data_IF_887205590438
#
_entry.id   IF_887205590438
#
_cell.length_a   1.000
_cell.length_b   1.000
_cell.length_c   1.000
_cell.angle_alpha   90.00
_cell.angle_beta   90.00
_cell.angle_gamma   90.00
#
_symmetry.space_group_name_H-M   'P 1'
#
loop_
_entity.id
_entity.type
_entity.pdbx_description
1 polymer ?
#
# COMPACT_ATOMS: atom_id res chain seq x y z
N UNK A 1 2.65 -15.23 6.94
CA UNK A 1 3.22 -14.32 5.73
C UNK A 1 4.12 -15.14 5.76
N UNK A 2 4.99 -15.41 4.25
CA UNK A 2 5.84 -16.19 3.63
C UNK A 2 6.85 -15.14 2.69
N UNK A 3 6.29 -14.17 2.27
CA UNK A 3 6.95 -12.86 1.37
C UNK A 3 8.89 -13.01 1.92
N UNK A 4 9.52 -13.02 1.22
CA UNK A 4 10.85 -13.18 1.07
C UNK A 4 11.31 -11.91 0.65
N UNK A 5 12.26 -11.01 1.58
CA UNK A 5 12.57 -9.83 1.42
C UNK A 5 14.23 -9.97 0.48
N UNK A 6 14.17 -9.11 -0.48
CA UNK A 6 15.02 -9.20 -1.82
C UNK A 6 16.03 -7.48 -1.74
N UNK A 7 17.13 -7.57 -0.92
CA UNK A 7 17.86 -6.31 -0.79
C UNK A 7 18.19 -6.06 -2.43
N UNK A 8 18.24 -6.89 -3.20
CA UNK A 8 19.00 -5.95 -4.14
C UNK A 8 17.92 -5.13 -5.00
N UNK A 9 16.16 -6.15 -5.15
CA UNK A 9 15.63 -5.73 -5.87
C UNK A 9 14.65 -4.72 -5.16
N UNK A 10 14.59 -4.42 -3.80
CA UNK A 10 14.42 -3.42 -3.16
C UNK A 10 15.34 -2.26 -3.10
N UNK A 11 16.26 -2.22 -3.54
CA UNK A 11 17.46 -1.28 -4.04
C UNK A 11 17.43 -0.46 -5.57
N UNK A 12 17.23 -1.69 -6.55
CA UNK A 12 16.73 -1.30 -7.60
C UNK A 12 15.61 -0.70 -7.73
N UNK A 13 14.37 -1.25 -7.22
CA UNK A 13 13.28 -0.23 -7.21
C UNK A 13 13.40 0.60 -6.89
N UNK A 14 13.74 0.85 -5.51
CA UNK A 14 14.03 2.45 -5.26
C UNK A 14 14.93 3.33 -6.18
N UNK A 15 15.83 2.82 -6.67
CA UNK A 15 16.96 4.13 -7.46
C UNK A 15 15.78 4.12 -8.52
N UNK A 16 15.33 3.48 -9.60
CA UNK A 16 14.22 3.30 -10.13
C UNK A 16 13.38 4.27 -10.24
N UNK A 17 12.84 4.45 -9.23
CA UNK A 17 11.31 5.05 -8.54
C UNK A 17 12.13 6.84 -8.25
N UNK A 18 13.18 6.61 -7.57
CA UNK A 18 13.84 7.99 -7.39
C UNK A 18 14.38 8.81 -9.02
N UNK A 19 14.67 8.19 -9.67
CA UNK A 19 14.75 8.50 -11.01
C UNK A 19 13.74 8.79 -11.98
N UNK A 20 12.64 7.84 -11.66
CA UNK A 20 11.46 8.51 -12.30
C UNK A 20 10.68 9.11 -11.84
N UNK A 21 10.94 9.43 -10.36
CA UNK A 21 10.09 10.58 -9.72
C UNK A 21 10.64 12.12 -9.94
N UNK A 22 12.21 12.10 -10.12
CA UNK A 22 13.60 13.15 -10.49
C UNK A 22 12.64 14.35 -11.14
N UNK A 23 12.86 15.61 -11.17
CA UNK A 23 12.22 16.55 -11.94
C UNK A 23 10.67 16.44 -12.79
N UNK A 24 10.17 15.71 -11.70
CA UNK A 24 8.67 15.95 -11.63
C UNK A 24 8.49 17.19 -10.45
N UNK A 25 7.40 17.48 -10.67
CA UNK A 25 6.53 19.03 -9.61
C UNK A 25 5.63 17.98 -9.24
N UNK A 26 6.00 16.65 -8.15
CA UNK A 26 4.97 16.09 -7.42
C UNK A 26 5.12 15.66 -5.94
N UNK A 27 4.16 16.04 -5.61
CA UNK A 27 4.03 15.85 -3.88
C UNK A 27 4.42 14.27 -3.60
N UNK A 28 4.54 13.57 -1.93
CA UNK A 28 4.87 12.40 -1.72
C UNK A 28 5.62 11.70 -2.07
N UNK A 29 6.78 12.32 -2.96
CA UNK A 29 7.83 11.19 -3.22
C UNK A 29 8.57 10.65 -2.94
N UNK A 30 8.78 11.03 -1.17
CA UNK A 30 9.65 10.18 -0.22
C UNK A 30 8.30 8.74 0.22
N UNK A 31 7.10 9.14 -0.30
CA UNK A 31 6.34 7.66 -0.14
C UNK A 31 6.53 7.05 -1.27
N UNK A 32 6.38 7.42 -2.55
CA UNK A 32 6.35 6.33 -3.73
C UNK A 32 7.57 5.97 -3.79
N UNK A 33 8.66 6.63 -3.10
CA UNK A 33 10.22 5.72 -3.23
C UNK A 33 10.37 4.70 -2.52
N UNK A 34 9.58 4.58 -1.39
CA UNK A 34 9.30 4.05 -0.09
C UNK A 34 8.73 2.50 -0.44
N UNK A 35 7.62 2.99 -1.28
CA UNK A 35 6.30 1.60 -1.95
C UNK A 35 7.64 1.27 -3.19
N UNK A 36 7.89 1.57 -3.68
CA UNK A 36 8.33 1.03 -4.60
C UNK A 36 9.83 0.48 -4.39
N UNK A 37 10.64 0.60 -3.39
CA UNK A 37 11.31 -0.20 -2.49
C UNK A 37 10.97 -1.98 -1.74
N UNK A 38 9.76 -1.05 -1.12
CA UNK A 38 9.27 -2.53 -0.47
C UNK A 38 8.25 -3.19 -1.45
N UNK A 39 7.81 -2.90 -2.33
CA UNK A 39 7.21 -3.71 -3.97
C UNK A 39 8.30 -4.67 -4.44
N UNK A 40 9.52 -4.32 -4.87
CA UNK A 40 10.74 -4.63 -5.16
C UNK A 40 11.15 -5.31 -4.20
N UNK A 41 11.28 -5.39 -2.83
CA UNK A 41 11.96 -5.65 -1.82
C UNK A 41 11.05 -7.51 -1.47
N UNK A 42 9.83 -7.19 -1.69
CA UNK A 42 9.20 -8.50 -1.21
C UNK A 42 8.83 -9.11 -2.72
N UNK A 43 9.39 -8.79 -4.21
CA UNK A 43 8.92 -9.38 -4.88
C UNK A 43 7.39 -9.90 -5.41
N UNK A 44 6.55 -8.62 -5.41
CA UNK A 44 5.22 -8.34 -5.30
C UNK A 44 5.33 -8.80 -6.74
N UNK A 45 4.09 -9.96 -6.63
CA UNK A 45 3.57 -9.83 -8.27
C UNK A 45 2.45 -9.15 -9.04
N UNK A 46 1.43 -8.69 -7.58
CA UNK A 46 0.17 -8.43 -8.17
C UNK A 46 0.44 -7.33 -6.69
N UNK A 47 0.86 -5.75 -7.70
CA UNK A 47 0.65 -4.68 -6.87
C UNK A 47 -0.71 -3.80 -6.98
N UNK A 48 -1.70 -3.68 -6.07
CA UNK A 48 -2.92 -3.19 -6.15
C UNK A 48 -2.15 -1.60 -4.93
N UNK A 49 -3.05 -0.39 -6.61
CA UNK A 49 -3.18 1.02 -5.67
C UNK A 49 -4.84 1.65 -5.63
N UNK A 50 -5.08 1.33 -4.37
CA UNK A 50 -6.47 2.09 -4.23
C UNK A 50 -6.25 3.42 -3.96
N UNK A 51 -6.27 4.56 -4.92
CA UNK A 51 -6.04 5.48 -5.26
C UNK A 51 -7.38 6.36 -4.87
N UNK A 52 -6.67 8.08 -4.79
CA UNK A 52 -7.92 9.06 -4.35
C UNK A 52 -8.12 9.75 -5.37
N UNK A 53 -8.56 10.73 -5.81
CA UNK A 53 -8.59 12.24 -6.36
C UNK A 53 -7.25 13.36 -6.29
N UNK A 54 -6.98 13.08 -4.63
CA UNK A 54 -6.38 14.37 -4.14
C UNK A 54 -4.61 13.36 -4.19
N UNK A 55 -4.45 12.26 -4.41
CA UNK A 55 -3.26 11.75 -4.43
C UNK A 55 -1.96 11.66 -4.96
N UNK A 56 -2.53 12.58 -6.36
CA UNK A 56 -1.01 12.78 -6.99
C UNK A 56 -0.90 11.66 -7.85
N UNK A 57 -0.06 11.63 -8.80
CA UNK A 57 0.69 10.60 -9.63
C UNK A 57 1.80 9.57 -9.32
N UNK A 58 2.47 10.38 -8.17
CA UNK A 58 3.62 9.86 -7.39
C UNK A 58 4.23 8.31 -6.96
N UNK A 59 2.84 7.82 -6.52
CA UNK A 59 2.77 6.44 -5.64
C UNK A 59 2.81 5.91 -7.03
N UNK A 60 1.57 6.12 -7.90
CA UNK A 60 1.42 5.01 -9.28
C UNK A 60 2.69 4.84 -10.23
N UNK A 61 3.65 6.01 -10.11
CA UNK A 61 4.51 6.06 -10.85
C UNK A 61 5.68 5.14 -9.92
N UNK A 62 6.33 5.22 -8.93
CA UNK A 62 6.79 4.13 -8.40
C UNK A 62 6.23 2.94 -8.04
N UNK A 63 4.86 2.38 -7.69
CA UNK A 63 4.38 1.70 -7.96
C UNK A 63 4.92 0.67 -9.44
N UNK A 64 4.70 0.84 -10.69
CA UNK A 64 5.10 1.14 -11.85
C UNK A 64 6.28 0.73 -12.37
N UNK A 65 7.85 1.47 -11.84
CA UNK A 65 8.90 1.11 -11.84
C UNK A 65 9.24 -0.06 -10.59
N UNK A 66 8.78 -0.52 -9.88
CA UNK A 66 8.56 -1.79 -9.12
C UNK A 66 8.75 -2.68 -9.46
N UNK A 67 7.30 -3.12 -10.09
CA UNK A 67 6.47 -3.90 -11.10
C UNK A 67 7.57 -4.38 -12.32
N UNK A 68 8.21 -3.68 -12.84
CA UNK A 68 9.35 -3.52 -13.78
C UNK A 68 10.12 -4.77 -13.57
N UNK A 69 11.00 -4.29 -12.32
CA UNK A 69 11.71 -5.53 -11.22
C UNK A 69 11.11 -7.02 -10.59
N UNK A 70 10.16 -7.15 -10.49
CA UNK A 70 9.75 -8.02 -9.77
C UNK A 70 8.57 -8.98 -11.10
N UNK A 71 8.95 -8.26 -12.07
CA UNK A 71 7.98 -8.60 -13.40
C UNK A 71 6.39 -9.27 -13.08
N UNK A 72 6.41 -7.84 -12.47
CA UNK A 72 4.70 -8.04 -11.93
C UNK A 72 3.78 -7.30 -12.53
N UNK A 73 2.77 -7.07 -12.15
CA UNK A 73 1.98 -6.00 -12.81
C UNK A 73 1.34 -4.80 -11.45
N UNK A 74 1.18 -3.57 -11.66
CA UNK A 74 0.57 -2.48 -11.48
C UNK A 74 -1.01 -2.39 -11.62
N UNK A 75 -1.76 -2.28 -10.67
CA UNK A 75 -3.21 -2.15 -10.80
C UNK A 75 -3.59 -0.83 -10.18
N UNK A 76 -4.16 0.55 -10.74
CA UNK A 76 -4.75 0.99 -9.96
C UNK A 76 -6.64 0.51 -9.53
N UNK A 77 -7.11 0.81 -8.42
CA UNK A 77 -8.04 0.14 -8.36
C UNK A 77 -8.93 2.29 -8.40
N UNK A 78 -10.10 2.47 -9.25
CA UNK A 78 -10.35 3.79 -8.88
C UNK A 78 -12.30 3.53 -8.48
N UNK A 79 -12.97 4.33 -7.93
CA UNK A 79 -14.26 4.38 -7.89
C UNK A 79 -15.21 4.66 -9.27
N UNK A 80 -14.91 5.51 -10.00
CA UNK A 80 -15.82 5.97 -11.06
C UNK A 80 -14.74 6.24 -12.09
N UNK A 81 -15.55 5.97 -13.66
CA UNK A 81 -14.38 6.41 -15.28
C UNK A 81 -14.03 7.75 -14.95
N UNK A 82 -14.70 8.88 -13.94
CA UNK A 82 -14.41 10.17 -13.90
C UNK A 82 -12.40 9.97 -13.26
N UNK A 83 -12.71 9.22 -11.91
CA UNK A 83 -11.68 8.85 -11.19
C UNK A 83 -10.19 8.21 -12.08
N UNK A 84 -10.99 7.35 -12.82
CA UNK A 84 -10.10 6.89 -14.12
C UNK A 84 -9.62 7.54 -15.05
N UNK A 85 -10.13 8.49 -15.41
CA UNK A 85 -9.34 9.42 -16.62
C UNK A 85 -8.65 10.55 -15.62
N UNK A 86 -8.85 11.13 -14.52
CA UNK A 86 -8.14 11.89 -13.92
C UNK A 86 -6.95 10.92 -13.29
N UNK A 87 -6.96 10.04 -13.27
CA UNK A 87 -5.47 9.25 -12.84
C UNK A 87 -4.57 8.81 -13.98
N UNK A 88 -5.45 8.64 -14.86
CA UNK A 88 -4.89 8.07 -15.73
C UNK A 88 -4.06 10.03 -16.69
N UNK A 89 -4.67 10.81 -16.63
CA UNK A 89 -3.96 12.18 -16.91
C UNK A 89 -2.87 12.57 -16.06
N UNK A 90 -3.00 12.13 -14.37
CA UNK A 90 -2.36 12.30 -13.39
C UNK A 90 -0.80 12.09 -13.72
N UNK A 91 -1.60 10.48 -14.28
CA UNK A 91 0.08 9.78 -14.65
C UNK A 91 0.41 10.35 -16.03
N UNK A 92 -0.05 10.43 -16.96
CA UNK A 92 0.83 11.13 -18.15
C UNK A 92 1.35 12.42 -17.77
N UNK A 93 0.89 13.35 -17.27
CA UNK A 93 1.36 14.49 -16.64
C UNK A 93 2.95 14.22 -16.06
N UNK A 94 2.66 13.29 -15.79
CA UNK A 94 3.56 12.79 -14.36
C UNK A 94 4.79 12.11 -15.92
N UNK A 95 4.67 11.89 -16.88
CA UNK A 95 5.17 11.13 -18.06
C UNK A 95 5.80 9.80 -17.65
N UNK A 96 4.44 8.99 -17.30
CA UNK A 96 4.28 7.66 -17.00
C UNK A 96 3.11 7.44 -17.51
N UNK A 97 2.93 6.37 -19.07
CA UNK A 97 1.60 6.63 -19.83
C UNK A 97 1.10 5.21 -18.95
N UNK A 98 0.16 5.33 -17.97
CA UNK A 98 -0.69 4.07 -17.74
C UNK A 98 -0.85 2.85 -18.88
N UNK A 99 -0.70 1.78 -18.13
CA UNK A 99 -0.76 0.50 -19.23
C UNK A 99 -2.05 0.21 -19.51
N UNK A 100 -3.14 0.04 -20.76
CA UNK A 100 -3.71 -0.66 -21.34
C UNK A 100 -4.34 -1.55 -20.04
N UNK A 101 -5.40 -1.57 -19.45
CA UNK A 101 -5.68 -1.96 -18.45
C UNK A 101 -5.12 -2.69 -16.98
N UNK A 102 -4.58 -1.32 -16.63
CA UNK A 102 -3.95 -0.89 -15.40
C UNK A 102 -4.52 -0.19 -14.78
N UNK A 103 -6.25 0.43 -15.18
CA UNK A 103 -6.98 1.21 -14.24
C UNK A 103 -8.08 -0.08 -14.32
N UNK A 104 -8.45 -0.51 -13.12
CA UNK A 104 -9.98 -1.30 -12.93
C UNK A 104 -10.59 -0.33 -12.06
N UNK A 105 -11.94 0.15 -12.54
CA UNK A 105 -12.95 1.02 -12.63
C UNK A 105 -13.89 0.11 -11.49
N UNK A 106 -14.76 0.57 -10.67
CA UNK A 106 -15.99 0.17 -10.14
C UNK A 106 -15.92 0.48 -8.40
N UNK A 107 -16.99 0.16 -8.12
CA UNK A 107 -17.05 -0.03 -6.24
C UNK A 107 -15.80 -1.12 -5.52
N UNK A 108 -15.46 -1.26 -4.21
CA UNK A 108 -14.36 -2.12 -4.05
C UNK A 108 -14.71 -3.20 -4.19
N UNK A 109 -16.33 -3.73 -4.23
CA UNK A 109 -16.49 -5.38 -3.80
C UNK A 109 -16.45 -5.92 -5.61
N UNK A 110 -16.85 -4.85 -6.69
CA UNK A 110 -16.84 -4.88 -8.12
C UNK A 110 -15.32 -5.39 -8.38
N UNK A 111 -14.35 -3.99 -7.90
CA UNK A 111 -12.82 -3.60 -8.70
C UNK A 111 -12.19 -4.89 -7.84
N UNK A 112 -12.41 -5.37 -6.50
CA UNK A 112 -11.85 -6.43 -6.19
C UNK A 112 -11.75 -7.94 -5.94
N UNK A 113 -12.98 -8.15 -6.93
CA UNK A 113 -13.33 -9.20 -7.02
C UNK A 113 -12.54 -10.11 -8.39
N UNK A 114 -12.08 -9.32 -8.93
CA UNK A 114 -11.19 -9.76 -10.32
C UNK A 114 -9.64 -10.09 -9.69
N UNK A 115 -8.96 -9.37 -8.82
CA UNK A 115 -7.78 -9.25 -7.87
C UNK A 115 -7.78 -10.13 -7.16
N UNK A 116 -7.34 -11.37 -7.57
CA UNK A 116 -6.56 -12.31 -6.60
C UNK A 116 -4.96 -12.57 -6.41
N UNK A 117 -4.54 -12.97 -5.13
CA UNK A 117 -3.63 -13.30 -5.29
C UNK A 117 -2.44 -11.66 -5.29
N UNK A 118 -3.15 -10.98 -4.37
CA UNK A 118 -2.41 -9.68 -4.04
C UNK A 118 -1.38 -9.68 -3.29
N UNK A 119 -0.15 -9.36 -3.66
CA UNK A 119 0.86 -9.37 -2.82
C UNK A 119 1.25 -8.15 -1.89
N UNK A 120 0.99 -6.85 -2.47
CA UNK A 120 0.85 -5.59 -1.98
C UNK A 120 0.27 -4.71 -2.42
N UNK A 121 -0.73 -3.95 -1.39
CA UNK A 121 -1.24 -3.14 -1.74
C UNK A 121 -1.16 -1.63 -0.86
N UNK A 122 -1.09 -0.46 -1.85
CA UNK A 122 -1.10 0.79 -1.27
C UNK A 122 -2.63 1.29 -1.08
N UNK A 123 -2.95 1.74 0.06
CA UNK A 123 -4.23 2.62 0.27
C UNK A 123 -4.19 3.83 0.53
N UNK A 124 -4.79 4.77 0.37
CA UNK A 124 -5.12 6.44 0.22
C UNK A 124 -5.74 6.14 1.90
N UNK A 125 -5.82 6.68 2.78
CA UNK A 125 -7.03 6.60 3.80
C UNK A 125 -8.02 8.27 3.69
N UNK A 126 -7.72 8.92 2.57
CA UNK A 126 -8.43 9.58 2.19
C UNK A 126 -9.52 9.28 1.42
N UNK A 127 -9.35 8.44 0.74
CA UNK A 127 -10.65 7.37 -0.09
C UNK A 127 -11.33 7.24 1.13
N UNK A 128 -12.87 7.43 0.47
CA UNK A 128 -14.37 7.31 1.52
C UNK A 128 -14.20 5.59 1.29
N UNK A 129 -14.15 4.71 0.50
CA UNK A 129 -14.45 2.89 0.46
C UNK A 129 -13.02 2.49 0.91
N UNK A 130 -11.73 3.15 1.39
CA UNK A 130 -10.81 2.47 1.56
C UNK A 130 -11.11 1.54 2.68
N UNK A 131 -11.70 1.00 3.56
CA UNK A 131 -12.49 0.33 4.58
C UNK A 131 -12.88 -0.65 3.95
N UNK A 132 -13.62 -0.51 3.13
CA UNK A 132 -14.41 -1.57 1.85
C UNK A 132 -12.88 -2.25 0.80
N UNK A 133 -12.09 -1.74 0.09
CA UNK A 133 -11.25 -1.82 -0.54
C UNK A 133 -10.29 -2.88 0.38
N UNK A 134 -10.14 -2.54 1.79
CA UNK A 134 -9.46 -3.39 2.56
C UNK A 134 -10.09 -4.94 3.26
N UNK A 135 -11.27 -4.67 3.17
CA UNK A 135 -12.20 -5.62 2.98
C UNK A 135 -12.45 -7.19 2.26
N UNK A 136 -12.36 -6.58 1.08
CA UNK A 136 -12.56 -6.95 -0.50
C UNK A 136 -11.42 -7.52 -1.06
N UNK A 137 -10.21 -7.11 -0.44
CA UNK A 137 -8.58 -7.15 -0.98
C UNK A 137 -8.50 -9.03 -0.58
N UNK A 138 -8.07 -9.82 -1.69
CA UNK A 138 -7.85 -11.46 -1.90
C UNK A 138 -6.23 -11.39 -1.79
N UNK A 139 -5.34 -11.29 -0.46
CA UNK A 139 -4.32 -11.70 -0.51
C UNK A 139 -4.21 -13.05 -1.08
N UNK A 140 -2.53 -13.72 -1.50
CA UNK A 140 -2.19 -14.69 -1.77
C UNK A 140 -1.91 -15.78 -0.88
N UNK A 141 -1.51 -17.00 -1.14
CA UNK A 141 -0.87 -18.32 -0.02
C UNK A 141 0.02 -17.55 0.53
N UNK A 142 0.80 -16.33 0.19
CA UNK A 142 1.95 -15.81 1.15
C UNK A 142 1.85 -14.94 1.80
N UNK A 143 0.65 -14.20 1.83
CA UNK A 143 0.01 -12.96 2.47
C UNK A 143 0.40 -12.07 1.51
N UNK A 144 0.31 -10.72 2.39
CA UNK A 144 0.55 -9.66 1.92
C UNK A 144 0.64 -8.57 2.74
N UNK A 145 1.60 -7.64 2.04
CA UNK A 145 1.97 -6.46 2.33
C UNK A 145 1.08 -5.00 2.47
N UNK A 146 0.11 -4.43 3.46
CA UNK A 146 -0.38 -3.20 2.60
C UNK A 146 -0.07 -1.95 3.52
N UNK A 147 -0.20 -0.90 2.55
CA UNK A 147 0.72 0.41 3.14
C UNK A 147 -0.63 1.53 3.10
N UNK A 148 -0.58 1.74 4.36
CA UNK A 148 -2.04 3.04 4.26
C UNK A 148 -1.12 4.55 4.27
N UNK A 149 -1.31 5.58 3.33
CA UNK A 149 -0.39 6.58 3.23
C UNK A 149 -1.79 7.77 3.85
N UNK A 150 -1.44 8.18 4.46
CA UNK A 150 -2.31 9.67 5.24
C UNK A 150 -3.27 9.00 5.96
N UNK A 151 -2.60 8.14 6.88
CA UNK A 151 -2.83 7.55 8.27
C UNK A 151 -2.90 8.28 9.62
N UNK A 152 -2.51 9.91 9.80
CA UNK A 152 -2.25 10.54 11.08
C UNK A 152 -3.50 10.76 11.66
N UNK A 153 -5.04 10.46 10.34
CA UNK A 153 -6.23 10.80 11.02
C UNK A 153 -6.62 9.76 11.99
N UNK A 154 -6.29 8.29 11.79
CA UNK A 154 -7.16 7.32 12.37
C UNK A 154 -6.00 6.51 12.92
N UNK A 155 -6.04 6.24 14.13
CA UNK A 155 -5.29 5.03 14.77
C UNK A 155 -6.29 3.77 15.41
N UNK A 156 -5.75 3.10 15.71
CA UNK A 156 -6.75 1.99 15.98
C UNK A 156 -7.70 1.27 15.09
N UNK A 157 -7.76 -0.29 14.81
CA UNK A 157 -9.03 -0.72 14.14
C UNK A 157 -8.27 -1.31 12.53
N UNK A 158 -7.10 -1.36 12.20
CA UNK A 158 -6.42 -1.82 11.25
C UNK A 158 -6.72 -3.52 11.25
N UNK A 159 -6.55 -3.98 11.81
CA UNK A 159 -7.38 -4.99 12.32
C UNK A 159 -8.41 -5.89 12.00
N UNK A 160 -9.56 -5.50 12.05
CA UNK A 160 -10.48 -5.43 12.23
C UNK A 160 -11.19 -4.63 10.74
N UNK A 161 -10.44 -4.52 9.71
CA UNK A 161 -10.88 -4.15 8.62
C UNK A 161 -10.85 -5.04 7.52
N UNK A 162 -10.12 -6.01 8.17
CA UNK A 162 -9.69 -7.36 6.78
C UNK A 162 -10.44 -8.50 6.62
N UNK A 163 -11.05 -8.93 5.71
CA UNK A 163 -11.83 -9.89 5.45
C UNK A 163 -11.68 -11.35 6.58
N UNK A 164 -12.41 -11.95 6.42
CA UNK A 164 -12.51 -13.31 6.88
C UNK A 164 -11.55 -14.53 6.10
N UNK A 165 -10.62 -14.89 7.42
CA UNK A 165 -9.85 -15.92 6.84
C UNK A 165 -7.90 -15.25 6.93
N UNK A 166 -8.30 -13.78 7.06
CA UNK A 166 -6.99 -13.26 7.02
C UNK A 166 -6.27 -12.51 8.34
N UNK A 167 -5.53 -12.66 8.65
CA UNK A 167 -4.89 -11.83 9.84
C UNK A 167 -3.99 -10.90 10.01
N UNK A 168 -4.05 -9.88 10.69
CA UNK A 168 -2.47 -8.90 11.04
C UNK A 168 -1.27 -9.32 11.89
N UNK A 169 -0.24 -9.70 10.88
CA UNK A 169 0.58 -10.06 11.72
C UNK A 169 1.81 -9.13 12.58
N UNK A 170 1.79 -8.14 11.83
CA UNK A 170 2.98 -7.06 11.89
C UNK A 170 2.04 -5.89 11.81
N UNK A 171 2.43 -4.85 12.37
CA UNK A 171 1.83 -3.27 11.78
C UNK A 171 2.94 -2.38 12.28
N UNK A 172 3.61 -1.42 11.33
CA UNK A 172 4.71 -0.51 11.98
C UNK A 172 4.19 0.77 11.27
N UNK A 173 4.38 1.83 11.70
CA UNK A 173 3.51 3.33 11.68
C UNK A 173 5.17 4.10 11.27
N UNK A 174 5.22 4.99 10.04
CA UNK A 174 6.02 5.45 9.76
C UNK A 174 6.02 7.09 9.51
N UNK A 175 6.63 7.44 10.17
CA UNK A 175 6.32 9.05 10.24
C UNK A 175 6.85 9.57 8.85
N UNK A 176 6.88 9.25 7.73
CA UNK A 176 7.08 9.55 6.31
C UNK A 176 6.17 10.29 6.22
N UNK A 177 5.94 11.65 5.33
CA UNK A 177 5.12 12.46 4.89
C UNK A 177 4.32 12.65 5.53
N UNK A 178 2.60 12.30 5.01
CA UNK A 178 1.53 12.21 6.05
C UNK A 178 1.24 11.14 6.69
N UNK A 179 1.95 10.45 7.22
CA UNK A 179 1.89 9.28 7.76
C UNK A 179 1.98 8.56 6.89
N UNK A 180 2.31 7.13 7.56
CA UNK A 180 2.30 5.93 6.28
C UNK A 180 2.26 4.77 8.02
N UNK A 181 1.56 3.65 7.30
CA UNK A 181 0.97 2.29 8.45
C UNK A 181 1.22 1.31 7.34
N UNK A 182 2.57 0.63 7.29
CA UNK A 182 2.61 -0.97 6.88
C UNK A 182 2.35 -1.88 7.89
N UNK A 183 0.98 -2.84 6.92
CA UNK A 183 0.80 -3.72 7.82
C UNK A 183 0.91 -4.95 6.93
N UNK A 184 1.59 -6.04 8.08
CA UNK A 184 2.13 -7.17 7.30
C UNK A 184 0.86 -8.31 7.47
N UNK A 185 -0.25 -8.86 6.17
CA UNK A 185 -1.17 -9.56 6.17
C UNK A 185 -0.82 -11.37 6.21
N UNK A 186 -1.04 -12.15 7.05
CA UNK A 186 -1.12 -13.48 6.44
C UNK A 186 -2.54 -14.42 6.11
N UNK A 187 -2.19 -15.04 5.92
CA UNK A 187 -3.76 -15.87 5.04
C UNK A 187 -3.95 -17.43 6.61
N UNK A 188 -4.89 -17.46 6.66
CA UNK A 188 -5.33 -18.46 7.18
C UNK A 188 -5.18 -18.60 8.78
N UNK A 189 -5.76 -19.84 9.96
CA UNK A 189 -5.79 -19.26 11.44
C UNK A 189 -3.97 -18.99 11.67
N UNK A 190 -4.23 -18.41 13.14
CA UNK A 190 -2.81 -18.06 13.44
C UNK A 190 -3.78 -16.50 14.42
N UNK A 191 -2.59 -16.23 15.72
CA UNK A 191 -3.04 -15.01 16.18
C UNK A 191 -2.80 -14.07 15.49
N UNK A 192 -3.82 -13.02 15.50
CA UNK A 192 -4.10 -11.61 14.79
C UNK A 192 -3.63 -10.64 15.76
N UNK A 193 -3.11 -9.06 15.49
CA UNK A 193 -2.77 -8.10 16.17
C UNK A 193 -4.17 -7.73 16.53
N UNK A 194 -4.17 -7.75 18.10
CA UNK A 194 -5.14 -7.28 18.72
C UNK A 194 -5.97 -8.20 19.37
N UNK A 195 -5.33 -9.59 19.73
CA UNK A 195 -5.70 -10.45 20.77
C UNK A 195 -4.94 -10.18 22.26
N UNK A 196 -5.23 -10.52 23.06
CA UNK A 196 -5.02 -10.11 24.77
C UNK A 196 -3.78 -10.81 25.00
N UNK A 197 -2.60 -10.60 24.40
CA UNK A 197 -1.77 -11.99 24.66
C UNK A 197 -0.32 -10.30 25.20
N UNK A 198 0.64 -10.80 25.70
CA UNK A 198 1.31 -9.55 26.39
C UNK A 198 2.39 -9.51 25.26
N UNK A 199 2.28 -7.85 24.67
CA UNK A 199 3.06 -7.91 23.83
C UNK A 199 3.68 -6.14 23.65
N UNK A 200 5.21 -6.20 22.74
CA UNK A 200 5.19 -4.89 22.98
C UNK A 200 4.19 -3.91 22.54
N UNK A 201 3.91 -2.70 22.52
CA UNK A 201 3.03 -1.46 21.89
C UNK A 201 4.13 -0.43 21.84
N UNK A 202 4.69 0.00 20.04
CA UNK A 202 5.11 0.55 19.74
C UNK A 202 4.47 2.12 19.70
N UNK A 203 4.42 3.23 19.98
CA UNK A 203 3.34 4.49 19.88
C UNK A 203 4.05 5.49 19.61
N UNK A 204 3.81 6.08 18.55
CA UNK A 204 4.69 7.38 18.14
C UNK A 204 3.29 8.64 18.11
N UNK A 205 3.91 9.45 18.95
CA UNK A 205 3.45 10.82 19.52
C UNK A 205 3.75 11.70 18.07
N UNK A 206 2.95 11.88 17.21
CA UNK A 206 2.35 13.18 16.44
C UNK A 206 2.71 14.90 16.37
N UNK A 207 2.69 15.03 17.65
CA UNK A 207 2.98 15.96 18.18
C UNK A 207 4.23 16.14 19.03
N UNK A 208 4.94 15.33 19.56
CA UNK A 208 5.90 15.41 20.14
C UNK A 208 7.12 15.00 19.26
N UNK A 209 6.48 14.48 18.04
CA UNK A 209 7.53 13.24 17.47
C UNK A 209 8.42 12.39 18.22
N UNK A 210 7.85 11.61 19.22
CA UNK A 210 8.50 10.89 20.39
C UNK A 210 8.69 9.41 20.43
N UNK A 211 8.79 8.15 20.26
CA UNK A 211 8.64 6.81 20.24
C UNK A 211 8.58 6.36 21.19
N UNK A 212 7.15 6.00 22.11
CA UNK A 212 7.15 5.51 23.43
C UNK A 212 6.70 3.61 23.42
N UNK A 213 7.12 3.03 23.83
CA UNK A 213 7.65 1.46 23.72
C UNK A 213 6.84 1.55 25.09
N UNK A 214 6.18 0.54 25.01
CA UNK A 214 6.00 0.12 26.52
C UNK A 214 4.92 -1.63 26.33
N UNK A 215 4.81 -2.38 27.48
CA UNK A 215 4.09 -3.57 27.11
C UNK A 215 3.04 -3.93 27.87
N UNK A 216 2.19 -4.02 27.04
CA UNK A 216 0.48 -5.08 27.46
C UNK A 216 0.85 -6.56 28.16
N UNK A 217 0.66 -6.25 29.25
CA UNK A 217 0.61 -7.46 30.12
C UNK A 217 -0.44 -7.97 29.72
#
# INVERSE_FOLDING_TARGET
>A
MKLVWCPENAAKAYIDAVKALANRDLEETNVAEMVAAMAGGWRAQLIVEAWSRDAGAATGVGLRAAARHTRGRHVCVVPDEQSAAEYVEAMRRAGAAAEAGSVVVGEAEEAMRELEGVDLMVVDCGRRDAGRVLREVRPGPRGMVVVRKGADRRRGGAAAVFGSGTRVVRSTYLPIGSGVEVLHVGVGKGPSLGGDRPRWVRHFDHYTKEEHVFRRR
#
